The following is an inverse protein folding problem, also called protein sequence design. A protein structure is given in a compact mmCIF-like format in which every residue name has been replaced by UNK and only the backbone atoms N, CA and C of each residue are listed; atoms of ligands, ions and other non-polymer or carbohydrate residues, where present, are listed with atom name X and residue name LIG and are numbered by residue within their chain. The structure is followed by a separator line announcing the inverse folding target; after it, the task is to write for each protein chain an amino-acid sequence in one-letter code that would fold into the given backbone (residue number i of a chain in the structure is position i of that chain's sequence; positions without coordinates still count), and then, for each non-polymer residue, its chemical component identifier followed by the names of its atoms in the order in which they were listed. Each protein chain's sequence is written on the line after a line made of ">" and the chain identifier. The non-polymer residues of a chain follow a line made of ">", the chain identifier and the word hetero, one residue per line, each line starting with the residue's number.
data_IF_274936658701
#
_entry.id   IF_274936658701
#
_cell.length_a   1.000
_cell.length_b   1.000
_cell.length_c   1.000
_cell.angle_alpha   90.00
_cell.angle_beta   90.00
_cell.angle_gamma   90.00
#
_symmetry.space_group_name_H-M   'P 1'
#
loop_
_entity.id
_entity.type
_entity.pdbx_description
1 polymer ?
#
# COMPACT_ATOMS: atom_id res chain seq x y z
N UNK A 1 -45.98 36.00 -3.08
CA UNK A 1 -44.82 37.06 -3.08
C UNK A 1 -44.73 37.98 -1.93
N UNK A 2 -45.51 38.16 -1.11
CA UNK A 2 -45.60 39.06 0.11
C UNK A 2 -45.19 38.47 1.35
N UNK A 3 -45.77 37.33 1.52
CA UNK A 3 -44.89 36.29 2.88
C UNK A 3 -43.77 35.98 3.14
N UNK A 4 -42.70 36.65 1.70
CA UNK A 4 -41.34 36.46 1.86
C UNK A 4 -41.00 37.69 2.16
N UNK A 5 -41.48 38.71 1.90
CA UNK A 5 -41.11 40.53 2.07
C UNK A 5 -42.03 41.01 3.49
N UNK A 6 -42.22 39.83 3.85
CA UNK A 6 -42.66 40.75 5.44
C UNK A 6 -41.36 39.87 6.40
N UNK A 7 -41.63 38.73 5.88
CA UNK A 7 -40.19 38.15 6.89
C UNK A 7 -39.11 38.87 6.62
N UNK A 8 -38.68 39.27 5.81
CA UNK A 8 -37.19 39.66 4.92
C UNK A 8 -37.57 41.53 5.92
N UNK A 9 -38.54 42.25 5.97
CA UNK A 9 -38.64 43.68 6.90
C UNK A 9 -38.99 43.37 7.98
N UNK A 10 -39.07 42.30 8.64
CA UNK A 10 -39.56 41.71 9.99
C UNK A 10 -38.01 41.97 10.68
N UNK A 11 -37.03 40.96 9.97
CA UNK A 11 -35.98 40.72 10.16
C UNK A 11 -34.80 42.24 9.71
N UNK A 12 -35.30 43.14 9.11
CA UNK A 12 -34.24 44.20 8.93
C UNK A 12 -34.66 45.29 9.87
N UNK A 13 -36.14 45.12 10.59
CA UNK A 13 -36.25 46.22 11.46
C UNK A 13 -36.18 45.98 13.18
N UNK A 14 -36.08 44.50 12.97
CA UNK A 14 -35.20 43.44 14.56
C UNK A 14 -33.90 44.34 14.78
N UNK A 15 -33.45 43.60 13.59
CA UNK A 15 -31.76 44.28 13.44
C UNK A 15 -31.78 45.81 13.99
N UNK A 16 -32.35 46.73 13.17
CA UNK A 16 -32.01 48.27 13.67
C UNK A 16 -32.59 48.83 14.82
N UNK A 17 -32.78 47.67 15.88
CA UNK A 17 -33.80 47.94 17.01
C UNK A 17 -32.79 47.48 18.34
N UNK A 18 -31.90 46.63 17.80
CA UNK A 18 -30.93 45.91 18.69
C UNK A 18 -30.08 46.71 19.69
N UNK A 19 -30.23 46.91 20.93
CA UNK A 19 -28.98 48.03 21.39
C UNK A 19 -27.26 47.02 21.48
N UNK A 20 -26.80 48.10 21.54
CA UNK A 20 -25.11 47.09 21.27
C UNK A 20 -24.95 46.14 22.62
N UNK A 21 -25.09 46.14 23.36
CA UNK A 21 -25.11 45.09 25.09
C UNK A 21 -25.73 44.29 23.95
N UNK A 22 -27.43 44.43 23.68
CA UNK A 22 -27.57 42.75 23.52
C UNK A 22 -26.99 42.32 22.21
N UNK A 23 -26.39 42.84 21.21
CA UNK A 23 -25.89 42.24 19.80
C UNK A 23 -24.70 41.53 20.82
N UNK A 24 -24.34 42.22 21.42
CA UNK A 24 -22.94 41.69 22.34
C UNK A 24 -23.21 40.17 22.47
N UNK A 25 -24.13 40.25 23.68
CA UNK A 25 -25.10 38.82 24.17
C UNK A 25 -25.55 37.76 22.66
N UNK A 26 -25.85 38.05 21.98
CA UNK A 26 -26.18 37.23 20.89
C UNK A 26 -25.19 36.31 20.41
N UNK A 27 -23.87 37.53 20.02
CA UNK A 27 -22.81 36.82 19.83
C UNK A 27 -21.86 35.79 20.48
N UNK A 28 -21.96 36.17 21.62
CA UNK A 28 -21.43 35.49 22.52
C UNK A 28 -22.01 34.31 22.92
N UNK A 29 -23.33 34.32 22.62
CA UNK A 29 -24.21 32.92 22.88
C UNK A 29 -23.99 32.19 21.55
N UNK A 30 -23.90 33.05 20.45
CA UNK A 30 -23.57 31.56 18.82
C UNK A 30 -22.30 31.40 19.14
N UNK A 31 -21.51 31.82 19.48
CA UNK A 31 -20.15 31.60 19.77
C UNK A 31 -20.06 30.51 20.58
N UNK A 32 -20.57 30.30 22.12
CA UNK A 32 -20.99 29.15 23.17
C UNK A 32 -21.43 28.08 22.50
N UNK A 33 -22.52 28.20 21.56
CA UNK A 33 -23.29 27.78 20.81
C UNK A 33 -22.66 26.33 19.71
N UNK A 34 -21.92 27.45 19.02
CA UNK A 34 -20.72 26.83 18.34
C UNK A 34 -20.22 26.04 18.89
N UNK A 35 -19.33 26.75 19.87
CA UNK A 35 -18.02 25.59 20.47
C UNK A 35 -18.71 24.36 21.27
N UNK A 36 -20.00 24.54 21.66
CA UNK A 36 -21.09 23.14 22.25
C UNK A 36 -20.82 22.64 21.08
N UNK A 37 -21.42 22.86 20.36
CA UNK A 37 -21.38 22.06 19.03
C UNK A 37 -20.57 21.39 18.45
N UNK A 38 -19.28 22.08 18.18
CA UNK A 38 -17.90 21.41 17.60
C UNK A 38 -18.07 20.34 18.79
N UNK A 39 -17.61 20.75 20.24
CA UNK A 39 -17.51 19.87 21.19
C UNK A 39 -18.46 18.29 21.10
N UNK A 40 -19.30 18.54 21.06
CA UNK A 40 -20.34 17.31 20.77
C UNK A 40 -19.91 16.64 19.70
N UNK A 41 -19.73 17.12 18.70
CA UNK A 41 -19.20 16.48 17.31
C UNK A 41 -17.94 15.66 17.45
N UNK A 42 -17.14 16.71 18.13
CA UNK A 42 -15.55 15.88 18.51
C UNK A 42 -15.43 14.50 19.45
N UNK A 43 -16.96 14.98 20.41
CA UNK A 43 -16.72 13.20 21.34
C UNK A 43 -17.41 12.28 20.37
N UNK A 44 -18.62 12.45 19.64
CA UNK A 44 -19.35 11.91 18.88
C UNK A 44 -18.39 10.82 17.71
N UNK A 45 -17.50 11.58 17.35
CA UNK A 45 -16.06 11.19 16.55
C UNK A 45 -15.44 10.67 17.06
N UNK A 46 -14.73 10.92 18.27
CA UNK A 46 -14.31 9.84 19.28
C UNK A 46 -15.15 8.65 20.22
N UNK A 47 -16.34 8.63 20.21
CA UNK A 47 -17.19 7.69 20.71
C UNK A 47 -17.05 6.23 19.53
N UNK A 48 -17.34 6.75 18.17
CA UNK A 48 -17.42 6.30 16.84
C UNK A 48 -16.13 5.58 16.85
N UNK A 49 -14.79 6.39 16.84
CA UNK A 49 -13.57 5.64 16.68
C UNK A 49 -13.29 4.18 18.26
N UNK A 50 -14.05 4.78 19.16
CA UNK A 50 -13.52 3.97 20.58
C UNK A 50 -14.41 2.29 19.99
N UNK A 51 -15.65 2.50 19.63
CA UNK A 51 -16.40 1.33 18.97
C UNK A 51 -15.92 0.42 18.01
N UNK A 52 -15.21 1.04 17.15
CA UNK A 52 -14.45 0.79 16.03
C UNK A 52 -13.30 -0.11 16.47
N UNK A 53 -12.70 0.68 17.23
CA UNK A 53 -11.13 -0.24 17.80
C UNK A 53 -11.90 -1.04 18.49
N UNK A 54 -12.55 -1.51 19.88
CA UNK A 54 -13.25 -2.69 20.10
C UNK A 54 -13.83 -3.71 19.57
N UNK A 55 -14.42 -3.01 18.07
CA UNK A 55 -14.91 -4.18 17.39
C UNK A 55 -12.98 -4.81 17.29
N UNK A 56 -12.75 -4.12 16.32
CA UNK A 56 -10.99 -4.64 15.68
C UNK A 56 -10.69 -5.38 16.95
N UNK A 57 -10.18 -5.05 17.81
CA UNK A 57 -9.90 -6.26 19.01
C UNK A 57 -10.29 -7.14 19.38
N UNK A 58 -12.01 -7.04 19.60
CA UNK A 58 -12.55 -8.65 19.18
C UNK A 58 -11.99 -9.28 17.88
N UNK A 59 -12.54 -8.83 17.09
CA UNK A 59 -12.25 -9.42 15.84
C UNK A 59 -10.34 -9.85 15.83
N UNK A 60 -9.68 -9.16 16.07
CA UNK A 60 -8.35 -9.95 16.07
C UNK A 60 -8.04 -10.71 17.35
N UNK A 61 -8.35 -11.02 18.46
CA UNK A 61 -8.61 -11.81 19.03
C UNK A 61 -8.97 -13.49 18.16
N UNK A 62 -9.85 -13.10 18.14
CA UNK A 62 -10.73 -14.56 16.88
C UNK A 62 -9.78 -15.25 15.89
N UNK A 63 -9.48 -14.11 15.03
CA UNK A 63 -8.80 -14.12 14.00
C UNK A 63 -7.14 -14.67 14.49
N UNK A 64 -6.40 -13.90 15.40
CA UNK A 64 -5.38 -14.34 16.11
C UNK A 64 -5.28 -16.34 16.23
N UNK A 65 -6.68 -16.92 16.92
CA UNK A 65 -6.85 -18.10 17.44
C UNK A 65 -6.94 -18.91 16.17
N UNK A 66 -7.64 -18.21 15.37
CA UNK A 66 -7.61 -19.00 13.62
C UNK A 66 -6.62 -19.31 13.02
N UNK A 67 -5.93 -18.38 12.54
CA UNK A 67 -4.43 -18.05 12.26
C UNK A 67 -3.80 -19.05 12.76
N UNK A 68 -3.05 -18.81 14.09
CA UNK A 68 -2.06 -19.68 14.61
C UNK A 68 -2.70 -21.17 14.93
N UNK A 69 -4.30 -21.65 14.91
CA UNK A 69 -4.30 -23.30 15.05
C UNK A 69 -4.07 -23.20 13.42
N UNK A 70 -4.26 -22.61 12.20
CA UNK A 70 -4.19 -23.08 10.85
C UNK A 70 -3.06 -23.11 10.67
N UNK A 71 -2.25 -22.49 10.80
CA UNK A 71 -0.68 -22.24 10.63
C UNK A 71 0.15 -23.13 11.22
N UNK A 72 0.07 -23.66 13.21
CA UNK A 72 1.00 -24.10 13.77
C UNK A 72 -0.06 -25.27 14.73
N UNK A 73 -1.22 -25.30 14.35
CA UNK A 73 -1.89 -26.97 14.65
C UNK A 73 -1.17 -27.96 14.71
N UNK A 74 -1.65 -28.62 15.27
CA UNK A 74 -0.90 -30.70 15.19
C UNK A 74 -2.21 -31.23 13.79
N UNK A 75 -1.12 -32.25 13.29
CA UNK A 75 -2.45 -32.58 12.14
C UNK A 75 -3.13 -33.82 12.35
N UNK A 76 -4.08 -32.80 12.10
CA UNK A 76 -5.90 -33.32 12.67
C UNK A 76 -6.89 -31.64 12.86
N UNK A 77 -5.87 -30.35 13.31
CA UNK A 77 -6.77 -29.43 13.39
C UNK A 77 -6.86 -28.62 12.18
N UNK A 78 -6.12 -28.73 11.06
CA UNK A 78 -5.44 -27.99 10.05
C UNK A 78 -7.39 -28.73 8.61
N UNK A 79 -7.89 -30.05 9.29
CA UNK A 79 -8.75 -30.30 8.55
C UNK A 79 -10.02 -29.80 9.15
N UNK A 80 -10.46 -29.49 10.58
CA UNK A 80 -11.77 -28.71 10.72
C UNK A 80 -11.30 -27.01 10.35
N UNK A 81 -9.90 -26.55 10.63
CA UNK A 81 -9.80 -25.43 9.92
C UNK A 81 -10.33 -24.93 8.30
N UNK A 82 -9.45 -26.44 7.63
CA UNK A 82 -10.14 -25.75 6.14
C UNK A 82 -11.22 -25.88 5.79
N UNK A 83 -12.45 -25.97 6.88
CA UNK A 83 -14.07 -25.56 7.05
C UNK A 83 -14.50 -24.18 7.11
N UNK A 84 -13.10 -23.56 7.66
CA UNK A 84 -13.00 -22.03 7.99
C UNK A 84 -13.72 -21.22 6.61
N UNK A 85 -14.79 -20.36 6.73
CA UNK A 85 -14.89 -19.60 5.74
C UNK A 85 -15.45 -18.44 6.27
N UNK A 86 -15.25 -17.29 5.43
CA UNK A 86 -15.35 -16.21 5.35
C UNK A 86 -16.91 -15.32 4.95
N UNK A 87 -17.96 -16.69 4.77
CA UNK A 87 -19.09 -16.82 4.75
C UNK A 87 -19.91 -16.29 5.98
N UNK A 88 -20.57 -15.20 5.68
CA UNK A 88 -21.77 -14.31 6.96
C UNK A 88 -20.57 -13.92 7.52
N UNK A 89 -19.51 -13.38 7.34
CA UNK A 89 -18.37 -12.25 8.15
C UNK A 89 -18.46 -10.75 7.38
N UNK A 90 -18.41 -9.73 8.59
CA UNK A 90 -18.72 -8.47 8.06
C UNK A 90 -17.65 -8.29 7.21
N UNK A 91 -17.33 -7.50 6.35
CA UNK A 91 -16.22 -6.40 5.79
C UNK A 91 -15.21 -6.14 6.25
N UNK A 92 -15.77 -5.59 7.80
CA UNK A 92 -14.43 -4.94 8.68
C UNK A 92 -13.82 -6.34 8.95
N UNK A 93 -14.10 -7.73 9.28
CA UNK A 93 -13.94 -8.75 9.37
C UNK A 93 -12.93 -8.88 8.67
N UNK A 94 -13.19 -9.18 7.53
CA UNK A 94 -12.07 -9.78 6.59
C UNK A 94 -11.35 -8.56 6.28
N UNK A 95 -11.06 -7.62 5.98
CA UNK A 95 -10.16 -6.75 6.47
C UNK A 95 -9.35 -6.41 7.55
N UNK A 96 -9.84 -7.10 8.53
CA UNK A 96 -8.62 -7.47 9.73
C UNK A 96 -7.89 -8.69 9.37
N UNK A 97 -8.66 -9.80 8.80
CA UNK A 97 -8.55 -10.63 8.80
C UNK A 97 -7.00 -10.94 7.64
N UNK A 98 -7.18 -10.35 6.37
CA UNK A 98 -6.27 -10.18 5.69
C UNK A 98 -5.18 -9.80 5.68
N UNK A 99 -5.06 -8.70 7.13
CA UNK A 99 -4.24 -7.47 7.32
C UNK A 99 -2.83 -8.46 8.41
N UNK A 100 -4.06 -9.24 9.41
CA UNK A 100 -2.98 -10.06 9.98
C UNK A 100 -2.36 -10.56 8.98
N UNK A 101 -2.99 -11.79 8.30
CA UNK A 101 -2.43 -13.45 7.13
C UNK A 101 -1.08 -12.41 6.78
N UNK A 102 -1.56 -11.10 5.91
CA UNK A 102 -0.54 -10.33 4.92
C UNK A 102 1.10 -10.26 6.15
N UNK A 103 0.53 -9.58 7.46
CA UNK A 103 1.53 -9.63 8.46
C UNK A 103 2.16 -10.56 8.90
N UNK A 104 1.36 -11.75 9.00
CA UNK A 104 2.56 -13.28 9.34
C UNK A 104 3.17 -13.44 8.33
N UNK A 105 2.26 -13.52 7.13
CA UNK A 105 2.62 -13.74 5.82
C UNK A 105 4.45 -13.38 5.32
N UNK A 106 4.99 -12.01 5.85
CA UNK A 106 6.07 -11.09 5.80
C UNK A 106 7.05 -11.25 6.67
N UNK A 107 6.19 -12.08 8.05
CA UNK A 107 7.17 -12.22 8.93
C UNK A 107 7.69 -13.59 9.40
N UNK A 108 7.00 -14.71 8.27
CA UNK A 108 7.64 -16.40 8.80
C UNK A 108 8.12 -16.52 6.86
N UNK A 109 8.60 -17.49 7.12
CA UNK A 109 9.23 -18.28 6.19
C UNK A 109 9.04 -20.04 5.62
N UNK A 110 9.25 -20.35 4.61
CA UNK A 110 8.99 -21.49 4.17
C UNK A 110 7.58 -22.68 4.59
N UNK A 111 7.64 -23.31 5.06
CA UNK A 111 5.99 -24.39 5.41
C UNK A 111 5.18 -23.44 5.78
N UNK A 112 5.36 -22.57 6.43
CA UNK A 112 4.17 -21.47 6.98
C UNK A 112 3.96 -20.88 5.82
N UNK A 113 4.65 -19.67 5.32
CA UNK A 113 3.94 -19.27 4.23
C UNK A 113 3.25 -19.58 3.23
N UNK A 114 3.65 -20.84 2.99
CA UNK A 114 2.47 -21.62 1.93
C UNK A 114 1.16 -22.16 2.74
N UNK A 115 1.18 -22.59 3.85
CA UNK A 115 0.00 -22.92 4.83
C UNK A 115 -1.31 -21.42 4.85
N UNK A 116 0.15 -20.42 4.86
CA UNK A 116 -0.90 -18.89 4.77
C UNK A 116 -1.81 -18.46 3.66
N UNK A 117 -0.67 -18.91 2.54
CA UNK A 117 -1.34 -19.00 0.86
C UNK A 117 -2.62 -19.67 1.15
N UNK A 118 -2.71 -20.51 1.06
CA UNK A 118 -3.37 -22.15 1.11
C UNK A 118 -4.90 -21.54 2.02
N UNK A 119 -4.51 -20.82 3.15
CA UNK A 119 -5.78 -20.38 4.16
C UNK A 119 -6.51 -19.10 3.24
N UNK A 120 -5.44 -17.96 2.77
CA UNK A 120 -5.94 -17.99 2.20
C UNK A 120 -7.03 -17.71 0.64
N UNK A 121 -6.67 -18.68 -0.01
CA UNK A 121 -7.51 -19.48 -1.12
C UNK A 121 -8.89 -20.18 -0.37
N UNK A 122 -8.79 -21.41 0.46
CA UNK A 122 -9.49 -21.95 1.19
C UNK A 122 -10.82 -21.16 2.20
N UNK A 123 -10.55 -19.62 2.48
CA UNK A 123 -11.23 -19.16 3.47
C UNK A 123 -12.33 -18.42 2.22
N UNK A 124 -11.97 -18.12 1.27
CA UNK A 124 -12.44 -17.73 0.39
C UNK A 124 -12.05 -16.25 0.23
N UNK A 125 -10.97 -15.78 0.84
CA UNK A 125 -10.17 -14.12 1.08
C UNK A 125 -10.18 -13.83 -0.46
N UNK A 126 -9.63 -14.45 -1.15
CA UNK A 126 -9.37 -14.44 -2.57
C UNK A 126 -10.73 -13.49 -3.47
N UNK A 127 -11.71 -13.75 -3.19
CA UNK A 127 -12.72 -13.85 -3.76
C UNK A 127 -13.10 -11.98 -3.58
N UNK A 128 -13.16 -12.21 -2.21
CA UNK A 128 -13.13 -10.57 -1.67
C UNK A 128 -12.42 -10.28 -2.19
N UNK A 129 -11.07 -10.07 -2.46
CA UNK A 129 -10.19 -8.77 -2.73
C UNK A 129 -9.96 -8.99 -4.49
N UNK A 130 -10.58 -9.95 -5.15
CA UNK A 130 -10.43 -10.01 -6.73
C UNK A 130 -12.09 -8.60 -6.60
N UNK A 131 -13.01 -9.08 -6.33
CA UNK A 131 -13.78 -8.27 -6.06
C UNK A 131 -14.11 -6.69 -5.91
N UNK A 132 -12.85 -6.38 -5.12
CA UNK A 132 -12.00 -4.95 -5.04
C UNK A 132 -11.37 -4.93 -6.68
N UNK A 133 -10.43 -5.43 -6.92
CA UNK A 133 -10.22 -5.05 -8.66
C UNK A 133 -11.61 -4.75 -8.70
N UNK A 134 -12.62 -4.20 -9.41
CA UNK A 134 -13.94 -4.23 -9.90
C UNK A 134 -14.14 -2.89 -9.48
N UNK A 135 -13.75 -2.18 -8.25
CA UNK A 135 -14.52 -1.00 -7.84
C UNK A 135 -14.57 0.46 -8.41
N UNK A 136 -15.22 1.07 -8.62
CA UNK A 136 -15.10 2.66 -9.33
C UNK A 136 -13.88 3.33 -8.05
N UNK A 137 -13.67 2.92 -6.90
CA UNK A 137 -12.66 3.66 -5.84
C UNK A 137 -11.53 3.17 -6.18
N UNK A 138 -10.69 3.99 -6.65
CA UNK A 138 -9.59 3.62 -7.11
C UNK A 138 -8.74 2.87 -5.45
N UNK A 139 -9.04 3.24 -4.67
CA UNK A 139 -8.62 2.95 -3.51
C UNK A 139 -9.39 1.40 -2.58
N UNK A 140 -9.84 1.25 -3.28
CA UNK A 140 -10.20 -0.19 -3.10
C UNK A 140 -9.53 -0.78 -3.93
N UNK A 141 -9.38 -0.08 -5.34
CA UNK A 141 -8.74 -0.96 -6.30
C UNK A 141 -6.83 -1.59 -6.06
N UNK A 142 -6.53 -0.40 -5.19
CA UNK A 142 -5.27 -0.68 -4.87
C UNK A 142 -4.87 -1.03 -3.74
N UNK A 143 -5.94 -1.74 -2.49
CA UNK A 143 -5.92 -2.56 -1.61
C UNK A 143 -6.66 -3.84 -2.48
N UNK A 144 -7.23 -4.16 -2.84
CA UNK A 144 -7.79 -5.01 -3.90
C UNK A 144 -5.88 -5.86 -4.54
N UNK A 145 -5.35 -5.24 -5.08
CA UNK A 145 -4.23 -5.56 -5.74
C UNK A 145 -2.91 -6.29 -4.83
N UNK A 146 -2.88 -4.91 -3.53
CA UNK A 146 -1.97 -4.97 -2.56
C UNK A 146 -2.28 -6.44 -1.85
N UNK A 147 -3.46 -6.57 -1.59
CA UNK A 147 -3.97 -7.88 -0.92
C UNK A 147 -3.31 -9.25 -1.81
N UNK A 148 -3.82 -9.51 -3.02
CA UNK A 148 -3.46 -10.45 -4.36
C UNK A 148 -1.93 -10.86 -4.12
N UNK A 149 -1.34 -9.86 -4.06
CA UNK A 149 -0.01 -9.90 -4.45
C UNK A 149 0.43 -10.09 -2.85
N UNK A 150 0.04 -9.14 -1.87
CA UNK A 150 0.62 -10.08 -0.71
C UNK A 150 0.67 -11.19 -0.10
N UNK A 151 -0.10 -11.92 -0.84
CA UNK A 151 -0.53 -13.48 -0.50
C UNK A 151 -0.11 -14.43 -1.37
N UNK A 152 1.01 -13.94 -2.84
CA UNK A 152 1.36 -14.43 -3.97
C UNK A 152 0.65 -14.90 -4.28
N UNK A 153 -1.06 -14.32 -4.78
CA UNK A 153 -1.83 -15.26 -5.45
C UNK A 153 -1.74 -14.96 -7.32
N UNK A 154 -0.64 -15.88 -7.77
CA UNK A 154 -0.84 -16.07 -8.85
C UNK A 154 -1.95 -15.85 -10.10
N UNK A 155 -3.25 -16.66 -10.04
CA UNK A 155 -4.33 -16.13 -10.79
C UNK A 155 -4.79 -15.07 -11.05
N UNK A 156 -4.09 -14.06 -10.06
CA UNK A 156 -4.60 -12.64 -10.12
C UNK A 156 -3.83 -11.78 -11.20
N UNK A 157 -2.94 -12.29 -11.51
CA UNK A 157 -1.53 -11.43 -12.56
C UNK A 157 -2.70 -10.60 -13.55
N UNK A 158 -3.46 -11.72 -14.45
CA UNK A 158 -3.72 -10.55 -15.87
C UNK A 158 -4.86 -10.50 -15.43
N UNK A 159 -5.39 -10.41 -14.11
CA UNK A 159 -6.73 -9.33 -13.70
C UNK A 159 -6.33 -7.99 -13.03
N UNK A 160 -4.78 -8.51 -11.91
CA UNK A 160 -3.88 -6.82 -12.18
C UNK A 160 -3.52 -6.10 -13.15
N UNK A 161 -3.29 -6.65 -13.82
CA UNK A 161 -2.76 -6.24 -15.19
C UNK A 161 -3.93 -5.54 -16.15
N UNK A 162 -5.38 -6.04 -16.54
CA UNK A 162 -5.97 -4.97 -16.65
C UNK A 162 -6.87 -4.34 -15.86
N UNK A 163 -7.15 -4.02 -14.91
CA UNK A 163 -7.09 -2.95 -14.12
C UNK A 163 -7.61 -1.58 -14.86
N UNK A 164 -8.52 -0.51 -14.79
CA UNK A 164 -8.49 0.22 -16.05
C UNK A 164 -8.77 1.43 -15.11
N UNK A 165 -7.39 1.87 -14.71
CA UNK A 165 -7.05 3.36 -13.82
C UNK A 165 -6.23 3.70 -14.54
N UNK A 166 -6.03 3.51 -15.85
CA UNK A 166 -4.42 4.24 -16.57
C UNK A 166 -4.50 5.80 -16.23
N UNK A 167 -4.96 6.33 -15.86
CA UNK A 167 -4.89 7.68 -15.63
C UNK A 167 -3.98 7.80 -14.16
N UNK A 168 -4.28 6.78 -12.91
CA UNK A 168 -4.21 7.34 -12.36
C UNK A 168 -2.62 6.86 -11.81
N UNK A 169 -1.66 7.85 -11.62
CA UNK A 169 -0.05 7.13 -11.60
C UNK A 169 -0.24 6.24 -10.04
N UNK A 170 -0.65 6.23 -8.88
CA UNK A 170 -0.75 5.62 -7.88
C UNK A 170 -1.26 4.32 -8.34
N UNK A 171 -2.30 3.93 -8.87
CA UNK A 171 -2.67 2.28 -9.26
C UNK A 171 -1.79 1.90 -10.65
N UNK A 172 -0.93 2.63 -10.91
CA UNK A 172 -0.39 1.98 -12.30
C UNK A 172 1.20 1.61 -11.38
N UNK A 173 1.56 2.71 -10.54
CA UNK A 173 2.59 2.24 -9.36
C UNK A 173 2.54 0.54 -8.43
N UNK A 174 1.10 0.78 -8.09
CA UNK A 174 0.73 -0.53 -7.67
C UNK A 174 0.44 -1.59 -8.59
N UNK A 175 -0.22 -1.56 -9.33
CA UNK A 175 -0.07 -2.71 -10.41
C UNK A 175 1.84 -3.34 -10.85
N UNK A 176 2.26 -2.35 -11.34
CA UNK A 176 3.96 -2.65 -11.41
C UNK A 176 4.62 -3.33 -10.10
N UNK A 177 4.41 -2.64 -8.81
CA UNK A 177 4.72 -4.05 -8.12
C UNK A 177 4.38 -4.75 -7.80
N UNK A 178 2.78 -4.66 -7.94
CA UNK A 178 2.43 -6.02 -7.66
C UNK A 178 2.40 -7.53 -8.44
N UNK A 179 3.10 -6.50 -10.14
CA UNK A 179 3.24 -7.44 -11.15
C UNK A 179 4.53 -7.89 -10.81
N UNK A 180 5.52 -7.20 -10.47
CA UNK A 180 7.01 -7.52 -10.28
C UNK A 180 6.98 -8.63 -9.20
N UNK A 181 5.67 -8.20 -8.03
CA UNK A 181 5.97 -9.44 -7.17
C UNK A 181 5.75 -10.50 -7.23
N UNK A 182 4.70 -11.01 -7.93
CA UNK A 182 4.15 -12.09 -8.53
C UNK A 182 4.86 -13.00 -9.68
N UNK A 183 5.89 -12.00 -10.49
CA UNK A 183 6.39 -12.54 -12.03
C UNK A 183 7.66 -11.96 -11.85
N UNK A 184 8.46 -11.81 -10.87
CA UNK A 184 9.66 -11.15 -10.61
C UNK A 184 10.06 -9.91 -11.36
N UNK A 185 11.39 -9.34 -11.75
CA UNK A 185 11.67 -8.02 -12.23
C UNK A 185 11.65 -8.20 -13.97
N UNK A 186 11.18 -9.02 -14.13
CA UNK A 186 11.40 -9.38 -15.80
C UNK A 186 10.08 -8.24 -16.20
N UNK A 187 8.91 -8.23 -15.46
CA UNK A 187 7.99 -6.89 -16.04
C UNK A 187 8.28 -5.70 -16.08
N UNK A 188 9.88 -5.38 -15.52
CA UNK A 188 10.12 -3.92 -16.09
C UNK A 188 10.88 -4.11 -17.60
N UNK A 189 10.73 -5.00 -18.24
CA UNK A 189 11.14 -4.93 -19.85
C UNK A 189 10.04 -4.44 -20.74
N UNK A 190 8.93 -4.01 -20.01
CA UNK A 190 7.89 -3.63 -20.56
C UNK A 190 7.98 -1.94 -20.82
N UNK A 191 8.87 -1.54 -19.76
CA UNK A 191 9.22 0.39 -19.87
C UNK A 191 10.18 0.40 -20.48
N UNK A 192 10.84 -0.77 -20.87
CA UNK A 192 12.62 -0.62 -21.51
C UNK A 192 12.45 0.72 -22.40
N UNK A 193 11.89 0.78 -23.12
CA UNK A 193 11.70 2.12 -24.54
C UNK A 193 10.15 2.67 -24.64
N UNK A 194 9.99 2.87 -22.99
CA UNK A 194 8.94 3.66 -23.23
C UNK A 194 9.23 4.84 -22.16
N UNK A 195 7.55 5.70 -22.40
CA UNK A 195 8.14 7.23 -22.28
C UNK A 195 7.23 7.41 -20.39
N UNK A 196 7.57 6.16 -19.08
CA UNK A 196 6.72 6.79 -18.34
C UNK A 196 7.86 6.69 -17.89
N UNK A 197 7.84 7.46 -17.29
CA UNK A 197 9.06 8.05 -15.54
C UNK A 197 9.01 7.50 -14.18
N UNK A 198 9.68 6.85 -14.13
CA UNK A 198 9.41 6.09 -12.68
C UNK A 198 10.73 7.55 -11.59
N UNK A 199 9.95 8.63 -11.08
CA UNK A 199 10.36 9.33 -9.70
C UNK A 199 10.95 7.81 -8.96
N UNK A 200 11.64 8.88 -7.75
CA UNK A 200 12.45 8.71 -6.49
C UNK A 200 11.65 7.67 -6.06
N UNK A 201 10.38 8.51 -5.82
CA UNK A 201 9.42 7.47 -4.64
C UNK A 201 9.11 6.04 -5.14
N UNK A 202 8.36 6.21 -6.67
CA UNK A 202 8.37 4.70 -7.31
C UNK A 202 8.94 3.49 -7.31
N UNK A 203 10.69 4.70 -7.25
CA UNK A 203 11.98 3.66 -7.38
C UNK A 203 12.19 2.74 -6.67
N UNK A 204 11.94 4.09 -5.07
CA UNK A 204 12.31 3.33 -3.78
C UNK A 204 11.24 2.33 -3.18
N UNK A 205 9.85 2.21 -3.66
CA UNK A 205 8.46 1.48 -3.22
C UNK A 205 9.07 0.42 -3.63
N UNK A 206 9.80 0.23 -5.21
CA UNK A 206 10.04 -1.09 -5.99
C UNK A 206 11.43 -1.60 -5.11
N UNK A 207 12.13 -1.27 -4.81
CA UNK A 207 13.63 -1.78 -4.33
C UNK A 207 13.02 -2.05 -2.94
N UNK A 208 12.32 -1.35 -1.95
CA UNK A 208 11.64 -1.95 -0.77
C UNK A 208 10.39 -3.33 -0.85
N UNK A 209 9.93 -3.13 -2.09
CA UNK A 209 8.95 -4.20 -2.39
C UNK A 209 9.55 -5.50 -2.55
N UNK A 210 10.59 -5.52 -3.45
CA UNK A 210 11.47 -6.62 -4.10
C UNK A 210 12.47 -7.19 -2.85
N UNK A 211 12.79 -6.22 -1.69
CA UNK A 211 13.58 -7.07 -1.04
C UNK A 211 12.34 -7.43 0.29
N UNK A 212 11.44 -6.85 0.54
CA UNK A 212 10.40 -6.95 1.66
C UNK A 212 9.79 -8.28 1.75
N UNK A 213 9.57 -8.56 -0.05
CA UNK A 213 8.74 -9.97 -0.59
C UNK A 213 9.96 -11.04 -1.09
N UNK A 214 11.08 -10.66 -0.75
CA UNK A 214 11.90 -11.54 -1.53
C UNK A 214 12.18 -11.99 -2.78
N UNK A 215 11.39 -11.32 -3.98
CA UNK A 215 11.15 -11.63 -5.18
C UNK A 215 12.51 -12.54 -5.98
N UNK A 216 12.55 -13.94 -6.29
CA UNK A 216 13.02 -14.45 -6.95
C UNK A 216 13.57 -14.17 -8.54
N UNK A 217 14.71 -14.12 -9.13
CA UNK A 217 14.92 -13.69 -10.04
C UNK A 217 14.83 -12.16 -10.24
N UNK A 218 16.36 -11.93 -10.03
CA UNK A 218 17.28 -10.50 -10.46
C UNK A 218 18.11 -11.30 -11.56
N UNK A 219 17.66 -11.82 -12.09
CA UNK A 219 18.49 -12.67 -13.16
C UNK A 219 17.99 -11.59 -14.61
N UNK A 220 19.17 -11.47 -15.66
CA UNK A 220 18.72 -10.37 -16.74
C UNK A 220 18.44 -9.21 -16.86
N UNK A 221 18.85 -8.33 -15.22
CA UNK A 221 18.57 -6.58 -15.63
C UNK A 221 19.42 -6.17 -15.98
N UNK A 222 20.52 -6.93 -16.68
CA UNK A 222 21.86 -5.94 -17.15
C UNK A 222 21.18 -5.39 -18.93
N UNK A 223 20.13 -6.08 -19.25
CA UNK A 223 19.90 -5.61 -20.45
C UNK A 223 18.74 -4.79 -20.82
N UNK A 224 18.40 -4.11 -18.90
CA UNK A 224 18.06 -2.93 -19.13
C UNK A 224 18.61 -1.85 -18.20
N UNK A 225 20.14 -1.96 -18.83
CA UNK A 225 20.38 -1.23 -18.37
C UNK A 225 20.61 -0.05 -19.33
N UNK A 226 20.63 -0.53 -20.78
CA UNK A 226 20.43 0.21 -22.35
C UNK A 226 19.23 0.58 -22.38
N UNK A 227 17.87 0.94 -21.07
CA UNK A 227 16.75 0.74 -21.43
C UNK A 227 17.29 2.77 -21.88
N UNK A 228 16.22 2.50 -23.30
CA UNK A 228 16.23 3.87 -23.61
C UNK A 228 15.12 4.89 -22.73
N UNK A 229 14.24 4.54 -21.85
CA UNK A 229 14.15 5.33 -20.47
C UNK A 229 15.54 5.11 -19.57
N UNK A 230 15.65 6.13 -19.20
CA UNK A 230 16.70 6.78 -18.32
C UNK A 230 16.12 6.48 -16.64
N UNK A 231 14.63 6.46 -16.40
CA UNK A 231 14.46 6.05 -15.23
C UNK A 231 14.66 5.05 -14.59
N UNK A 232 14.10 4.15 -15.64
CA UNK A 232 14.71 2.64 -15.84
C UNK A 232 15.99 1.92 -15.53
N UNK A 233 17.07 2.52 -16.30
CA UNK A 233 18.39 2.12 -16.23
C UNK A 233 18.86 2.75 -15.02
N UNK A 234 18.42 3.71 -14.33
CA UNK A 234 18.47 3.80 -12.83
C UNK A 234 17.81 3.36 -11.80
N UNK A 235 16.96 2.58 -12.24
CA UNK A 235 16.49 1.93 -11.48
C UNK A 235 17.28 0.57 -10.86
N UNK A 236 17.38 -0.06 -12.44
CA UNK A 236 18.45 -1.50 -12.57
C UNK A 236 19.24 -1.26 -11.56
N UNK A 237 20.44 -0.34 -12.00
CA UNK A 237 21.66 0.38 -11.13
C UNK A 237 21.27 0.17 -10.12
N UNK A 238 20.57 0.64 -9.32
CA UNK A 238 20.17 0.71 -7.90
C UNK A 238 19.86 -0.40 -7.58
N UNK A 239 18.97 -1.39 -8.30
CA UNK A 239 18.85 -2.80 -7.64
C UNK A 239 19.66 -3.51 -7.49
N UNK A 240 20.93 -3.23 -8.85
CA UNK A 240 22.49 -3.89 -8.95
C UNK A 240 22.98 -3.95 -7.63
N UNK A 241 23.57 -2.38 -7.19
CA UNK A 241 24.20 -1.93 -6.00
C UNK A 241 23.08 -2.72 -4.40
N UNK A 242 21.65 -2.69 -4.40
CA UNK A 242 21.20 -2.97 -3.60
C UNK A 242 21.42 -4.11 -2.78
N UNK A 243 20.77 -5.37 -3.89
CA UNK A 243 21.52 -6.84 -3.75
C UNK A 243 22.95 -7.07 -4.06
N UNK A 244 23.44 -6.38 -4.38
CA UNK A 244 25.37 -7.08 -4.13
C UNK A 244 25.15 -8.17 -5.50
N UNK A 245 24.42 -8.26 -6.71
CA UNK A 245 24.55 -9.47 -7.57
C UNK A 245 26.17 -9.13 -7.96
N UNK A 246 27.45 -9.93 -7.79
CA UNK A 246 29.01 -9.60 -7.77
C UNK A 246 28.83 -10.12 -9.43
N UNK A 247 27.56 -11.10 -9.93
CA UNK A 247 28.11 -11.48 -11.34
C UNK A 247 27.44 -9.75 -12.56
N UNK A 248 26.70 -9.14 -11.98
CA UNK A 248 25.76 -7.70 -12.10
C UNK A 248 27.12 -6.66 -12.07
N UNK A 249 27.95 -6.59 -11.07
CA UNK A 249 28.51 -5.27 -10.68
C UNK A 249 29.51 -5.42 -12.10
N UNK A 250 30.14 -6.30 -12.55
CA UNK A 250 30.49 -6.32 -14.42
C UNK A 250 29.84 -5.45 -14.94
N UNK A 251 28.94 -5.81 -14.92
CA UNK A 251 28.02 -5.04 -16.29
C UNK A 251 27.74 -3.72 -16.13
N UNK A 252 27.72 -3.36 -14.38
CA UNK A 252 27.71 -2.22 -14.07
C UNK A 252 29.23 -1.20 -15.09
N UNK A 253 30.15 -2.28 -14.50
CA UNK A 253 31.49 -1.51 -14.88
C UNK A 253 31.80 -1.01 -16.39
N UNK A 254 31.16 -2.23 -17.42
CA UNK A 254 31.19 -2.23 -18.60
C UNK A 254 30.10 -0.95 -19.37
N UNK A 255 28.78 -0.87 -18.44
CA UNK A 255 27.96 0.10 -18.46
C UNK A 255 28.84 1.77 -18.46
N UNK A 256 29.31 1.75 -17.72
CA UNK A 256 29.91 3.27 -17.09
C UNK A 256 30.96 3.59 -18.32
N UNK A 257 31.37 2.51 -18.79
CA UNK A 257 32.33 3.20 -20.27
C UNK A 257 31.71 3.74 -21.17
N UNK A 258 30.40 3.00 -21.81
CA UNK A 258 29.75 3.32 -22.40
C UNK A 258 28.43 4.34 -22.67
N UNK A 259 27.92 4.65 -21.12
CA UNK A 259 26.43 5.72 -21.06
C UNK A 259 27.08 6.76 -21.16
N UNK A 260 26.23 7.50 -21.99
CA UNK A 260 27.09 9.42 -21.86
C UNK A 260 25.68 9.93 -20.66
N UNK A 261 25.17 9.41 -19.89
CA UNK A 261 24.34 10.08 -19.29
C UNK A 261 24.92 10.33 -17.97
N UNK A 262 25.22 11.56 -17.64
CA UNK A 262 26.03 12.51 -16.60
C UNK A 262 25.50 11.90 -15.45
N UNK A 263 23.70 11.56 -15.44
CA UNK A 263 22.81 11.11 -14.28
C UNK A 263 23.12 10.14 -13.63
N UNK A 264 23.17 8.88 -14.69
CA UNK A 264 23.38 7.47 -14.19
C UNK A 264 25.11 7.45 -13.63
N UNK A 265 26.02 8.10 -14.36
CA UNK A 265 27.62 7.84 -13.68
C UNK A 265 27.24 8.80 -12.55
N UNK A 266 26.77 9.69 -12.07
CA UNK A 266 26.21 10.27 -10.84
C UNK A 266 26.44 9.49 -9.30
N UNK A 267 24.96 8.69 -10.24
CA UNK A 267 24.25 7.54 -9.36
C UNK A 267 25.49 6.60 -9.42
N UNK A 268 26.35 5.73 -9.88
CA UNK A 268 27.21 4.82 -9.93
C UNK A 268 27.78 5.18 -8.87
N UNK A 269 28.94 6.17 -8.75
CA UNK A 269 29.42 6.54 -8.39
C UNK A 269 29.56 6.96 -6.88
N UNK A 270 28.38 7.46 -6.52
CA UNK A 270 28.00 7.85 -5.66
C UNK A 270 27.48 6.31 -4.61
N UNK A 271 26.67 5.32 -5.45
CA UNK A 271 26.63 4.37 -4.79
C UNK A 271 27.61 3.20 -5.03
N UNK A 272 28.64 3.24 -5.58
CA UNK A 272 30.40 2.75 -5.63
C UNK A 272 30.90 3.35 -3.77
N UNK A 273 30.73 4.39 -3.73
CA UNK A 273 31.75 5.04 -2.74
C UNK A 273 30.63 4.45 -1.26
N UNK A 274 29.41 4.48 -1.43
CA UNK A 274 28.75 4.05 -0.47
C UNK A 274 28.69 2.40 0.36
N UNK A 275 29.00 1.92 -1.18
CA UNK A 275 29.18 0.21 -1.04
C UNK A 275 30.64 0.01 -0.18
N UNK A 276 31.38 0.78 -0.56
CA UNK A 276 32.61 0.54 0.09
C UNK A 276 33.01 0.75 1.45
N UNK A 277 32.42 1.94 1.99
CA UNK A 277 31.86 2.45 3.12
C UNK A 277 31.63 1.38 4.07
N UNK A 278 30.77 1.07 3.57
CA UNK A 278 29.63 -0.32 4.53
C UNK A 278 30.15 -1.47 4.59
N UNK A 279 30.90 -1.40 3.51
CA UNK A 279 32.16 -3.42 3.78
C UNK A 279 33.22 -2.69 4.63
N UNK A 280 33.65 -1.91 4.38
CA UNK A 280 34.91 -1.53 5.87
C UNK A 280 33.85 -1.32 7.13
N UNK A 281 32.91 -0.61 7.15
CA UNK A 281 32.61 -0.30 8.77
C UNK A 281 31.95 -1.67 9.25
N UNK A 282 32.14 -3.11 8.63
CA UNK A 282 31.23 -4.14 8.57
C UNK A 282 32.50 -5.24 9.60
N UNK A 283 33.47 -5.03 8.74
CA UNK A 283 35.24 -5.59 9.13
C UNK A 283 35.44 -5.14 9.86
N UNK A 284 35.64 -3.69 10.58
CA UNK A 284 36.20 -3.47 12.10
C UNK A 284 34.88 -3.71 13.12
N UNK A 285 33.92 -4.36 13.11
CA UNK A 285 32.96 -5.20 14.24
C UNK A 285 33.03 -6.76 14.41
N UNK A 286 33.96 -7.43 13.59
CA UNK A 286 34.02 -8.60 13.99
C UNK A 286 35.40 -8.73 14.36
#
# INVERSE_FOLDING_TARGET
>A
MEFLETRSQFFREWWLNISLKEGLILVILAFALAGLFFFLLTLWKRARKLKEIKVKDAYQAEIDQVLFGFVFGQDGAEEELKKFSISGKSNLYKKVLIKSLISLHSNFTGSSTDKLEEFYVSSGLVSYSLHKLQSKKWTEVVEGIRDLAALNYQPAYDSIKQVKFSKNDLVQQEKLIARIRLRGLSELSEFRNSKAYFNDWTQSNILFSVKRFKVKNLENLQDLLDSSNESVALLVIRLIFYFRNSAQLLAIDDFEQRTGSEKLLSEINFLKRNSTIKAYSSYDRN
#
